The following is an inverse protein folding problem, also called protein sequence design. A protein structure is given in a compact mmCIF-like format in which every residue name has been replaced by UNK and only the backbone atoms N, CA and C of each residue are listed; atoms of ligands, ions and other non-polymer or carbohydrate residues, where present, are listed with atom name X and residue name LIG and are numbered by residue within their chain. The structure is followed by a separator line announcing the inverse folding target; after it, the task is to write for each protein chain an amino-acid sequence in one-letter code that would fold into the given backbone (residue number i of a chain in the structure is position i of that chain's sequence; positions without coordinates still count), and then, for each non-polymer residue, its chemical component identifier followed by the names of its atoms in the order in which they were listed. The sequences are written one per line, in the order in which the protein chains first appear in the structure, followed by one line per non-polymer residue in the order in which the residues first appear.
data_IF_062443790868
#
_entry.id   IF_062443790868
#
_cell.length_a   1.000
_cell.length_b   1.000
_cell.length_c   1.000
_cell.angle_alpha   90.00
_cell.angle_beta   90.00
_cell.angle_gamma   90.00
#
_symmetry.space_group_name_H-M   'P 1'
#
loop_
_entity.id
_entity.type
_entity.pdbx_description
1 polymer ?
#
# COMPACT_ATOMS: atom_id res chain seq x y z
N UNK A 1 34.61 -4.03 36.36
CA UNK A 1 33.05 -5.43 36.42
C UNK A 1 31.95 -4.90 36.14
N UNK A 2 31.41 -5.40 35.01
CA UNK A 2 29.95 -4.85 34.33
C UNK A 2 28.38 -5.39 34.27
N UNK A 3 27.67 -5.10 34.97
CA UNK A 3 26.51 -5.53 34.99
C UNK A 3 25.08 -5.07 34.68
N UNK A 4 24.24 -5.59 34.45
CA UNK A 4 22.29 -4.61 33.86
C UNK A 4 21.81 -4.84 35.41
N UNK A 5 20.83 -4.49 35.72
CA UNK A 5 19.77 -4.15 36.86
C UNK A 5 18.79 -5.13 36.20
N UNK A 6 18.08 -6.01 36.90
CA UNK A 6 18.50 -6.77 38.42
C UNK A 6 20.16 -6.77 38.63
N UNK A 7 20.82 -7.75 37.60
CA UNK A 7 22.24 -8.59 38.33
C UNK A 7 22.39 -9.24 37.49
N UNK A 8 22.53 -8.80 35.99
CA UNK A 8 22.89 -9.66 35.22
C UNK A 8 24.57 -9.29 35.26
N UNK A 9 25.23 -10.57 34.69
CA UNK A 9 26.42 -9.86 34.90
C UNK A 9 27.36 -10.35 33.37
N UNK A 10 27.70 -9.23 33.31
CA UNK A 10 27.64 -8.82 31.82
C UNK A 10 29.10 -9.16 31.24
N UNK A 11 29.96 -8.81 32.25
CA UNK A 11 31.71 -8.98 32.23
C UNK A 11 32.11 -8.78 33.39
N UNK A 12 33.27 -9.71 33.65
CA UNK A 12 34.28 -9.26 34.75
C UNK A 12 35.76 -9.30 34.38
N UNK A 13 36.67 -8.53 34.55
CA UNK A 13 37.93 -8.47 34.51
C UNK A 13 38.83 -8.89 35.33
N UNK A 14 39.78 -9.48 35.92
CA UNK A 14 40.96 -9.59 36.54
C UNK A 14 42.19 -10.36 36.28
N UNK A 15 43.19 -9.43 35.91
CA UNK A 15 44.34 -9.69 35.15
C UNK A 15 43.95 -10.21 33.59
N UNK A 16 43.44 -10.93 33.60
CA UNK A 16 42.60 -11.74 32.62
C UNK A 16 41.18 -11.21 32.46
N UNK A 17 40.29 -11.40 30.91
CA UNK A 17 39.07 -11.43 30.87
C UNK A 17 38.23 -12.25 30.59
N UNK A 18 36.92 -12.36 32.12
CA UNK A 18 35.96 -13.43 32.18
C UNK A 18 35.10 -12.73 31.67
N UNK A 19 34.66 -13.75 30.60
CA UNK A 19 33.09 -13.61 30.00
C UNK A 19 32.62 -14.27 30.84
N UNK A 20 31.18 -13.86 30.28
CA UNK A 20 30.07 -14.32 31.35
C UNK A 20 29.67 -16.20 30.97
N UNK A 21 29.58 -16.79 32.36
CA UNK A 21 29.62 -18.30 31.77
C UNK A 21 27.62 -18.82 31.64
N UNK A 22 26.72 -17.52 31.96
CA UNK A 22 25.50 -18.35 31.64
C UNK A 22 24.61 -16.61 31.39
N UNK A 23 23.30 -16.93 31.28
CA UNK A 23 22.67 -16.02 30.88
C UNK A 23 22.60 -15.42 29.18
N UNK A 24 22.19 -14.51 29.43
CA UNK A 24 21.60 -13.70 27.73
C UNK A 24 22.53 -13.10 27.56
N UNK A 25 23.76 -12.62 28.03
CA UNK A 25 25.32 -12.32 27.49
C UNK A 25 26.29 -13.36 26.96
N UNK A 26 25.99 -14.43 27.61
CA UNK A 26 27.12 -15.67 27.40
C UNK A 26 27.32 -15.58 25.53
N UNK A 27 28.53 -15.96 25.63
CA UNK A 27 28.78 -16.02 23.87
C UNK A 27 28.89 -14.70 22.87
N UNK A 28 28.20 -13.49 23.77
CA UNK A 28 28.39 -12.13 22.95
C UNK A 28 28.72 -11.42 23.32
N UNK A 29 29.46 -11.41 24.38
CA UNK A 29 30.85 -10.14 24.55
C UNK A 29 31.62 -10.71 24.78
N UNK A 30 32.81 -9.90 24.42
CA UNK A 30 34.33 -9.84 24.29
C UNK A 30 34.83 -8.62 24.91
N UNK A 31 36.44 -8.91 25.33
CA UNK A 31 37.01 -7.47 25.87
C UNK A 31 38.02 -6.84 24.42
N UNK A 32 37.73 -5.83 24.60
CA UNK A 32 38.33 -4.67 23.31
C UNK A 32 39.28 -3.69 24.34
N UNK A 33 39.16 -3.52 25.49
CA UNK A 33 40.06 -2.74 26.10
C UNK A 33 41.66 -2.66 26.01
N UNK A 34 42.39 -1.88 26.45
CA UNK A 34 43.89 -1.92 27.05
C UNK A 34 43.99 -1.91 28.32
N UNK A 35 44.08 -2.21 29.44
CA UNK A 35 45.05 -2.06 30.89
C UNK A 35 46.00 -1.32 31.21
N UNK A 36 46.74 -1.15 30.19
CA UNK A 36 47.90 -0.44 29.61
C UNK A 36 47.55 1.33 29.30
N UNK A 37 46.71 1.62 28.85
CA UNK A 37 46.08 2.55 28.78
C UNK A 37 44.90 3.23 29.39
N UNK A 38 44.36 2.10 30.53
CA UNK A 38 43.64 2.90 31.40
C UNK A 38 41.94 2.53 30.83
N UNK A 39 42.55 1.77 29.68
CA UNK A 39 41.03 1.23 28.89
C UNK A 39 40.73 -0.19 29.36
N UNK A 40 39.17 -0.19 29.57
CA UNK A 40 38.16 -0.63 30.31
C UNK A 40 37.23 -1.37 28.99
N UNK A 41 37.24 -1.31 28.07
CA UNK A 41 37.09 -0.95 26.86
C UNK A 41 36.08 -3.14 26.94
N UNK A 42 34.50 -3.48 26.74
CA UNK A 42 34.15 -4.16 26.26
C UNK A 42 33.30 -4.38 24.84
N UNK A 43 33.27 -5.15 24.22
CA UNK A 43 32.38 -5.25 22.53
C UNK A 43 31.10 -6.18 23.03
N UNK A 44 29.85 -5.65 22.76
CA UNK A 44 28.30 -6.54 23.06
C UNK A 44 28.51 -6.64 20.99
N UNK A 45 28.50 -7.65 20.76
CA UNK A 45 27.79 -8.69 19.91
C UNK A 45 26.33 -8.99 19.63
N UNK A 46 25.86 -8.82 18.09
CA UNK A 46 24.40 -9.40 18.09
C UNK A 46 23.32 -8.51 19.02
N UNK A 47 23.84 -7.30 19.18
CA UNK A 47 22.59 -6.51 20.03
C UNK A 47 21.33 -6.50 19.31
N UNK A 48 20.52 -7.16 20.82
CA UNK A 48 19.00 -7.27 20.07
C UNK A 48 18.41 -5.76 21.13
N UNK A 49 16.60 -5.49 20.74
CA UNK A 49 15.97 -4.79 21.32
C UNK A 49 15.52 -5.04 22.72
N UNK A 50 15.96 -6.35 23.17
CA UNK A 50 15.88 -6.68 24.85
C UNK A 50 17.34 -6.45 25.48
N UNK A 51 18.15 -6.65 25.08
CA UNK A 51 19.62 -5.65 25.66
C UNK A 51 19.66 -4.26 26.06
N UNK A 52 17.92 -3.55 25.60
CA UNK A 52 17.66 -2.43 26.43
C UNK A 52 17.88 -2.58 27.93
N UNK A 53 18.55 -1.63 28.61
CA UNK A 53 18.73 -1.34 29.70
C UNK A 53 20.42 -0.49 30.14
N UNK A 54 20.37 -0.36 31.49
CA UNK A 54 21.42 0.59 31.90
C UNK A 54 22.46 -0.47 32.38
N UNK A 55 23.51 -0.49 32.12
CA UNK A 55 24.88 -1.06 32.37
C UNK A 55 25.63 -0.13 33.27
N UNK A 56 25.81 -0.81 34.37
CA UNK A 56 26.61 -0.57 35.39
C UNK A 56 28.30 -1.31 35.53
N UNK A 57 28.99 -0.36 35.37
CA UNK A 57 30.15 -0.81 35.05
C UNK A 57 31.12 -0.38 36.40
N UNK A 58 31.99 -1.28 37.20
CA UNK A 58 32.72 -0.56 38.30
C UNK A 58 34.34 -0.73 37.93
N UNK A 59 35.01 -0.19 37.96
CA UNK A 59 36.59 0.42 37.78
C UNK A 59 37.11 -0.35 38.69
N UNK A 60 37.69 -0.91 39.19
CA UNK A 60 38.57 -1.01 40.78
C UNK A 60 39.98 -0.97 40.23
N UNK A 61 41.28 -0.08 41.04
CA UNK A 61 42.26 -0.23 40.53
C UNK A 61 42.94 -0.36 41.46
N UNK A 62 43.15 -1.74 42.26
CA UNK A 62 43.91 -2.09 44.12
C UNK A 62 45.52 -1.20 43.81
N UNK A 63 45.43 -0.32 45.13
CA UNK A 63 45.03 -0.56 46.31
C UNK A 63 43.29 0.40 46.71
N UNK A 64 42.95 0.87 45.54
CA UNK A 64 42.03 1.96 45.58
C UNK A 64 40.36 1.15 46.23
N UNK A 65 40.46 1.45 47.62
CA UNK A 65 38.88 1.06 48.41
C UNK A 65 37.54 1.08 47.75
N UNK A 66 37.65 2.23 47.19
CA UNK A 66 36.42 2.51 46.29
C UNK A 66 36.96 2.76 44.93
N UNK A 67 35.83 1.87 43.84
CA UNK A 67 35.90 1.65 42.61
C UNK A 67 35.10 2.57 41.98
N UNK A 68 35.04 3.34 40.89
CA UNK A 68 34.55 4.19 39.85
C UNK A 68 33.16 3.63 39.24
N UNK A 69 32.19 4.03 39.63
CA UNK A 69 31.07 3.49 39.00
C UNK A 69 30.53 4.47 37.59
N UNK A 70 30.61 4.04 36.28
CA UNK A 70 29.99 4.11 35.39
C UNK A 70 28.44 3.75 34.75
N UNK A 71 27.81 4.40 34.44
CA UNK A 71 26.66 4.21 34.28
C UNK A 71 26.94 4.80 32.63
N UNK A 72 26.17 3.42 31.88
CA UNK A 72 25.66 3.56 30.47
C UNK A 72 24.08 3.14 30.15
N UNK A 73 23.55 4.31 29.11
CA UNK A 73 22.22 3.47 28.93
C UNK A 73 21.91 3.48 27.64
N UNK A 74 22.07 2.34 27.29
CA UNK A 74 21.60 1.50 26.36
C UNK A 74 20.38 1.09 25.58
N UNK A 75 19.76 2.27 24.47
CA UNK A 75 18.99 1.99 23.53
C UNK A 75 18.76 1.79 22.35
N UNK A 76 18.01 0.26 22.56
CA UNK A 76 18.06 -0.67 21.17
C UNK A 76 16.60 -0.14 20.31
N UNK A 77 16.90 0.44 19.14
CA UNK A 77 15.59 0.73 18.14
C UNK A 77 16.00 0.04 16.95
N UNK A 78 14.76 -1.00 17.00
CA UNK A 78 14.02 -1.64 15.50
C UNK A 78 13.98 -0.20 14.99
N UNK A 79 15.41 -0.27 13.79
CA UNK A 79 15.16 0.71 12.16
C UNK A 79 14.11 -0.50 11.25
N UNK A 80 13.40 -0.08 11.38
CA UNK A 80 12.73 -0.61 10.07
C UNK A 80 13.20 0.04 8.47
N UNK A 81 13.41 0.36 7.93
CA UNK A 81 13.39 1.16 6.49
C UNK A 81 12.57 1.88 5.97
N UNK A 82 12.34 3.04 6.33
CA UNK A 82 10.75 3.44 5.88
C UNK A 82 10.97 3.36 3.92
N UNK A 83 12.03 2.73 3.04
CA UNK A 83 12.50 2.55 2.36
C UNK A 83 11.20 1.19 1.97
N UNK A 84 11.69 0.33 2.50
CA UNK A 84 11.59 -1.44 2.28
C UNK A 84 9.62 -1.15 2.43
N UNK A 85 9.13 -0.57 3.80
CA UNK A 85 7.28 0.12 4.18
C UNK A 85 7.41 1.02 2.69
N UNK A 86 7.49 2.00 1.92
CA UNK A 86 7.18 2.29 1.11
C UNK A 86 7.35 1.53 -0.19
N UNK A 87 8.35 0.84 -0.65
CA UNK A 87 8.25 -0.03 -1.83
C UNK A 87 7.02 -0.89 -1.71
N UNK A 88 6.67 -1.42 -0.99
CA UNK A 88 6.00 -2.98 -0.39
C UNK A 88 4.48 -2.43 -0.80
N UNK A 89 4.23 -0.87 -0.02
CA UNK A 89 2.72 0.03 0.03
C UNK A 89 2.75 0.37 -1.75
N UNK A 90 3.60 0.79 -2.47
CA UNK A 90 3.46 1.30 -3.82
C UNK A 90 3.73 0.00 -4.81
N UNK A 91 4.16 -0.97 -4.38
CA UNK A 91 4.06 -2.42 -5.52
C UNK A 91 2.41 -3.17 -5.27
N UNK A 92 1.67 -2.95 -3.80
CA UNK A 92 0.57 -3.32 -3.40
C UNK A 92 -0.28 -2.19 -3.90
N UNK A 93 -0.50 -1.04 -3.83
CA UNK A 93 -1.01 -0.04 -5.14
C UNK A 93 -0.97 -0.32 -5.91
N UNK A 94 -0.08 -0.64 -6.65
CA UNK A 94 -0.49 -0.33 -8.25
C UNK A 94 -0.65 -1.68 -8.20
N UNK A 95 -0.46 -2.37 -8.08
CA UNK A 95 -1.79 -3.87 -8.79
C UNK A 95 -2.68 -3.31 -8.15
N UNK A 96 -3.22 -3.25 -7.10
CA UNK A 96 -4.66 -2.81 -6.82
C UNK A 96 -5.38 -1.72 -7.85
N UNK A 97 -4.41 -0.95 -7.92
CA UNK A 97 -5.24 0.24 -9.08
C UNK A 97 -5.18 -0.32 -10.53
N UNK A 98 -4.48 -1.33 -11.11
CA UNK A 98 -4.33 -1.80 -12.39
C UNK A 98 -5.53 -2.66 -12.17
N UNK A 99 -5.87 -3.38 -11.22
CA UNK A 99 -6.52 -4.73 -11.62
C UNK A 99 -7.90 -3.53 -11.14
N UNK A 100 -8.19 -2.80 -10.61
CA UNK A 100 -9.40 -2.06 -10.92
C UNK A 100 -10.03 -1.18 -11.61
N UNK A 101 -8.79 -0.34 -12.90
CA UNK A 101 -8.61 -0.21 -13.77
C UNK A 101 -9.15 -1.17 -14.67
N UNK A 102 -8.81 -2.16 -14.92
CA UNK A 102 -8.89 -3.39 -15.95
C UNK A 102 -10.20 -3.54 -15.69
N UNK A 103 -11.02 -3.68 -14.61
CA UNK A 103 -12.42 -4.20 -14.49
C UNK A 103 -13.12 -2.90 -14.79
N UNK A 104 -13.22 -2.14 -14.60
CA UNK A 104 -13.53 -0.67 -14.69
C UNK A 104 -13.85 -0.70 -16.94
N UNK A 105 -12.51 -1.01 -17.76
CA UNK A 105 -12.55 -1.04 -18.70
C UNK A 105 -13.73 -1.95 -19.16
N UNK A 106 -12.92 -3.12 -18.67
CA UNK A 106 -14.26 -4.62 -19.14
C UNK A 106 -15.34 -4.12 -19.22
N UNK A 107 -15.83 -3.65 -17.82
CA UNK A 107 -17.67 -3.61 -17.48
C UNK A 107 -17.79 -2.47 -18.69
N UNK A 108 -17.40 -1.54 -19.03
CA UNK A 108 -17.49 -0.17 -19.94
C UNK A 108 -17.08 -0.72 -21.45
N UNK A 109 -16.17 -1.98 -21.98
CA UNK A 109 -16.60 -2.27 -23.10
C UNK A 109 -17.33 -3.27 -23.23
N UNK A 110 -18.34 -4.58 -22.47
CA UNK A 110 -18.92 -4.97 -22.35
C UNK A 110 -20.48 -4.31 -22.21
N UNK A 111 -20.39 -3.14 -22.11
CA UNK A 111 -21.98 -2.56 -21.64
C UNK A 111 -21.55 -1.79 -23.22
N UNK A 112 -20.72 -1.17 -23.77
CA UNK A 112 -20.88 -0.41 -25.27
C UNK A 112 -21.07 -1.63 -26.25
N UNK A 113 -20.27 -2.48 -26.05
CA UNK A 113 -20.78 -3.81 -26.68
C UNK A 113 -22.10 -4.34 -26.64
N UNK A 114 -22.79 -4.31 -25.77
CA UNK A 114 -24.37 -4.78 -25.08
C UNK A 114 -25.14 -3.76 -26.25
N UNK A 115 -25.00 -2.07 -25.93
CA UNK A 115 -25.50 -0.72 -26.50
C UNK A 115 -25.41 -0.94 -28.04
N UNK A 116 -24.45 -1.37 -28.79
CA UNK A 116 -24.16 -1.27 -30.22
C UNK A 116 -24.79 -2.39 -30.99
N UNK A 117 -24.76 -3.86 -29.64
CA UNK A 117 -25.45 -4.88 -31.01
C UNK A 117 -27.68 -4.34 -30.82
N UNK A 118 -27.69 -3.75 -29.67
CA UNK A 118 -29.28 -3.40 -29.40
C UNK A 118 -29.32 -2.33 -30.92
N UNK A 119 -28.52 -1.32 -30.78
CA UNK A 119 -28.67 -0.68 -32.08
C UNK A 119 -28.45 -0.82 -33.36
N UNK A 120 -27.92 -1.90 -33.30
CA UNK A 120 -27.48 -2.90 -34.69
C UNK A 120 -28.57 -3.88 -35.30
N UNK A 121 -29.61 -4.02 -34.19
CA UNK A 121 -30.98 -4.70 -34.92
C UNK A 121 -32.20 -3.83 -35.15
N UNK A 122 -32.04 -2.34 -34.64
CA UNK A 122 -32.85 -1.36 -35.16
C UNK A 122 -32.54 -1.45 -36.45
N UNK A 123 -31.74 -0.99 -37.02
CA UNK A 123 -31.04 -1.38 -38.08
C UNK A 123 -31.69 -2.00 -39.52
N UNK A 124 -31.43 -3.44 -39.21
CA UNK A 124 -31.94 -4.73 -39.51
C UNK A 124 -33.60 -4.55 -39.47
N UNK A 125 -34.32 -4.04 -38.74
CA UNK A 125 -35.69 -4.43 -38.84
C UNK A 125 -36.28 -2.68 -39.86
N UNK A 126 -35.81 -1.94 -39.31
CA UNK A 126 -36.02 -0.38 -40.32
C UNK A 126 -35.48 -0.58 -41.79
N UNK A 127 -34.67 -1.79 -42.46
CA UNK A 127 -34.27 -2.09 -43.73
C UNK A 127 -35.54 -2.70 -44.16
N UNK A 128 -35.94 -3.48 -43.09
CA UNK A 128 -37.21 -4.40 -44.05
C UNK A 128 -37.98 -3.57 -44.59
N UNK A 129 -38.55 -2.59 -43.46
CA UNK A 129 -39.62 -1.40 -43.67
C UNK A 129 -39.49 -0.73 -44.57
N UNK A 130 -38.45 -0.52 -44.72
CA UNK A 130 -38.64 0.87 -46.42
C UNK A 130 -38.33 0.16 -47.43
N UNK A 131 -38.09 -1.05 -48.07
CA UNK A 131 -38.17 -2.26 -49.17
C UNK A 131 -39.69 -2.33 -49.74
N UNK A 132 -40.82 -1.88 -49.43
CA UNK A 132 -42.09 -2.15 -50.00
C UNK A 132 -42.65 -0.63 -50.35
N UNK A 133 -42.76 -0.16 -51.61
CA UNK A 133 -43.71 0.72 -52.39
C UNK A 133 -42.83 1.87 -52.89
N UNK A 134 -42.10 1.69 -54.09
CA UNK A 134 -42.90 2.90 -54.88
C UNK A 134 -42.46 1.94 -56.78
N UNK A 135 -43.64 1.99 -57.64
CA UNK A 135 -42.88 2.16 -59.01
C UNK A 135 -44.31 1.59 -59.67
N UNK A 136 -45.12 2.27 -60.03
CA UNK A 136 -45.72 2.17 -61.61
C UNK A 136 -47.01 3.08 -61.63
N UNK A 137 -46.30 4.27 -62.21
CA UNK A 137 -47.57 4.95 -63.32
C UNK A 137 -47.51 4.90 -64.03
N UNK A 138 -48.48 5.57 -64.79
CA UNK A 138 -48.97 6.47 -65.55
C UNK A 138 -50.36 6.86 -65.91
N UNK A 139 -51.13 7.89 -66.18
CA UNK A 139 -52.31 8.32 -67.14
C UNK A 139 -53.59 8.07 -66.90
N UNK A 140 -54.60 8.78 -66.83
CA UNK A 140 -55.69 9.46 -67.81
C UNK A 140 -56.49 10.70 -67.53
N UNK A 141 -56.82 11.41 -68.11
CA UNK A 141 -57.31 12.35 -68.26
C UNK A 141 -59.03 12.64 -67.97
N UNK A 142 -59.94 13.57 -68.30
CA UNK A 142 -60.66 14.54 -66.68
C UNK A 142 -62.43 14.26 -67.42
N UNK A 143 -62.75 15.16 -66.58
CA UNK A 143 -64.01 15.64 -66.79
C UNK A 143 -64.56 15.59 -65.48
N UNK A 144 -64.75 17.18 -64.91
CA UNK A 144 -65.92 18.10 -65.37
C UNK A 144 -67.46 17.66 -64.39
N UNK A 145 -68.14 18.22 -64.02
CA UNK A 145 -69.35 18.78 -62.96
C UNK A 145 -69.59 18.26 -61.79
N UNK A 146 -70.33 19.37 -60.94
CA UNK A 146 -70.97 18.70 -59.93
C UNK A 146 -71.24 20.06 -58.96
N UNK A 147 -72.23 21.24 -59.41
CA UNK A 147 -72.91 22.00 -58.52
C UNK A 147 -73.61 21.25 -57.23
N UNK A 148 -74.29 22.38 -56.72
CA UNK A 148 -75.64 22.04 -55.48
C UNK A 148 -75.75 21.02 -54.67
N UNK A 149 -76.25 21.46 -53.54
CA UNK A 149 -77.37 22.36 -52.56
C UNK A 149 -76.62 22.32 -50.83
N UNK A 150 -76.98 23.25 -50.23
CA UNK A 150 -77.85 23.44 -49.47
C UNK A 150 -78.10 24.85 -49.20
N UNK A 151 -79.57 25.04 -49.30
CA UNK A 151 -79.96 26.07 -49.31
C UNK A 151 -80.82 26.76 -47.35
N UNK A 152 -80.85 27.48 -47.65
CA UNK A 152 -81.85 28.27 -46.93
C UNK A 152 -81.45 29.03 -45.53
N UNK A 153 -82.28 30.26 -45.08
CA UNK A 153 -82.14 31.79 -45.85
C UNK A 153 -82.72 32.60 -44.87
N UNK A 154 -82.40 34.11 -45.41
CA UNK A 154 -82.79 35.33 -44.96
C UNK A 154 -82.82 35.93 -44.04
N UNK A 155 -83.13 36.84 -43.29
CA UNK A 155 -82.94 38.25 -43.79
C UNK A 155 -82.79 39.48 -42.84
N UNK A 156 -81.79 40.65 -42.81
CA UNK A 156 -82.28 41.71 -43.11
C UNK A 156 -82.81 42.23 -41.50
N UNK A 157 -83.13 43.53 -41.24
CA UNK A 157 -82.52 44.82 -42.15
C UNK A 157 -81.07 45.20 -42.04
#
# INVERSE_FOLDING_TARGET
KCSVAPSDQVFYYYEEPYPPQSGRFMGRVTWDGNTNRNDASIQLWSVTPTDNGTFLCQVKNPPDVDGMIGEIQLSVVLRVNFSEIHILALAIGSACALMIILVIVVVVYRHQRKKRQEKRMEMVEGSVTRGVGDGGNPLVLPADTGVEVTDAPAACP
#
